data_IF_879260138765
#
_entry.id   IF_879260138765
#
_cell.length_a   1.000
_cell.length_b   1.000
_cell.length_c   1.000
_cell.angle_alpha   90.00
_cell.angle_beta   90.00
_cell.angle_gamma   90.00
#
_symmetry.space_group_name_H-M   'P 1'
#
loop_
_entity.id
_entity.type
_entity.pdbx_description
1 polymer ?
#
# COMPACT_ATOMS: atom_id res chain seq x y z
N UNK A 1 9.25 -33.07 -10.49
CA UNK A 1 9.25 -31.90 -11.55
C UNK A 1 8.40 -32.50 -12.68
N UNK A 2 6.84 -31.49 -12.54
CA UNK A 2 6.45 -31.50 -13.32
C UNK A 2 5.23 -29.89 -12.84
N UNK A 3 5.33 -29.21 -13.82
CA UNK A 3 4.77 -27.63 -13.80
C UNK A 3 4.33 -27.58 -15.04
N UNK A 4 2.98 -27.76 -15.35
CA UNK A 4 2.48 -27.28 -17.21
C UNK A 4 1.13 -26.99 -16.41
N UNK A 5 0.46 -25.85 -16.61
CA UNK A 5 0.30 -24.46 -17.00
C UNK A 5 -0.72 -23.67 -17.38
N UNK A 6 -1.24 -22.42 -16.57
CA UNK A 6 -2.23 -21.74 -16.41
C UNK A 6 -2.59 -21.37 -17.86
N UNK A 7 -3.42 -22.11 -18.94
CA UNK A 7 -4.02 -21.72 -20.40
C UNK A 7 -4.56 -20.82 -20.71
N UNK A 8 -5.03 -19.75 -19.88
CA UNK A 8 -5.66 -18.60 -19.82
C UNK A 8 -5.44 -17.68 -20.39
N UNK A 9 -4.37 -17.47 -21.43
CA UNK A 9 -3.84 -16.63 -22.20
C UNK A 9 -4.62 -17.12 -23.47
N UNK A 10 -5.16 -17.56 -24.18
CA UNK A 10 -5.85 -17.80 -25.40
C UNK A 10 -6.60 -16.41 -25.51
N UNK A 11 -6.05 -15.41 -26.51
CA UNK A 11 -6.36 -14.23 -27.15
C UNK A 11 -7.17 -15.03 -28.42
N UNK A 12 -8.72 -15.00 -28.19
CA UNK A 12 -10.09 -15.48 -29.19
C UNK A 12 -10.42 -14.54 -29.42
N UNK A 13 -9.82 -14.48 -31.14
CA UNK A 13 -10.06 -13.55 -32.13
C UNK A 13 -11.14 -13.80 -32.21
N UNK A 14 -12.64 -12.96 -31.54
CA UNK A 14 -13.85 -13.32 -31.64
C UNK A 14 -14.33 -12.34 -32.90
N UNK A 15 -15.49 -13.09 -34.23
CA UNK A 15 -16.23 -12.57 -35.22
C UNK A 15 -16.75 -10.76 -34.48
N UNK A 16 -17.08 -10.07 -35.24
CA UNK A 16 -17.67 -9.04 -34.82
C UNK A 16 -19.44 -9.69 -34.43
N UNK A 17 -20.28 -10.42 -35.03
CA UNK A 17 -21.05 -11.04 -34.59
C UNK A 17 -20.88 -11.21 -33.12
N UNK A 18 -19.92 -12.57 -32.84
CA UNK A 18 -20.14 -13.27 -31.47
C UNK A 18 -19.79 -11.66 -30.88
N UNK A 19 -19.02 -11.02 -30.82
CA UNK A 19 -18.32 -9.65 -30.23
C UNK A 19 -20.28 -9.21 -29.74
N UNK A 20 -20.55 -8.71 -30.68
CA UNK A 20 -22.30 -8.17 -30.59
C UNK A 20 -22.99 -9.11 -29.73
N UNK A 21 -22.91 -10.15 -30.19
CA UNK A 21 -23.61 -11.44 -28.70
C UNK A 21 -24.18 -11.20 -27.52
N UNK A 22 -22.19 -11.15 -26.96
CA UNK A 22 -21.82 -11.03 -26.08
C UNK A 22 -21.53 -9.60 -25.26
N UNK A 23 -21.70 -8.43 -26.17
CA UNK A 23 -22.19 -7.26 -25.24
C UNK A 23 -23.89 -7.05 -25.31
N UNK A 24 -24.58 -7.78 -26.62
CA UNK A 24 -26.60 -7.93 -26.07
C UNK A 24 -26.77 -8.07 -25.22
N UNK A 25 -25.98 -9.79 -24.46
CA UNK A 25 -26.37 -10.49 -23.65
C UNK A 25 -25.65 -10.11 -21.95
N UNK A 26 -24.44 -9.30 -21.68
CA UNK A 26 -24.15 -8.81 -21.07
C UNK A 26 -24.27 -7.39 -19.95
N UNK A 27 -24.54 -6.25 -21.14
CA UNK A 27 -24.57 -4.91 -21.20
C UNK A 27 -26.24 -4.59 -20.67
N UNK A 28 -26.69 -4.11 -19.63
CA UNK A 28 -27.82 -3.74 -19.11
C UNK A 28 -28.74 -2.44 -20.01
N UNK A 29 -29.67 -3.06 -20.51
CA UNK A 29 -30.59 -2.28 -21.39
C UNK A 29 -32.04 -1.87 -20.97
N UNK A 30 -31.80 -0.33 -21.17
CA UNK A 30 -33.30 0.43 -21.08
C UNK A 30 -33.87 0.47 -21.77
N UNK A 31 -35.22 0.22 -22.32
CA UNK A 31 -36.08 0.90 -23.97
C UNK A 31 -35.19 0.18 -24.59
N UNK A 32 -34.19 -0.84 -24.73
CA UNK A 32 -33.93 -1.53 -25.59
C UNK A 32 -32.24 -1.00 -25.93
N UNK A 33 -32.08 0.09 -25.21
CA UNK A 33 -30.67 0.59 -25.31
C UNK A 33 -29.76 0.34 -24.03
N UNK A 34 -28.68 0.54 -24.53
CA UNK A 34 -27.74 -0.19 -23.71
C UNK A 34 -27.41 1.10 -22.94
N UNK A 35 -27.64 1.14 -21.67
CA UNK A 35 -27.00 1.58 -20.41
C UNK A 35 -25.72 1.80 -19.75
N UNK A 36 -25.43 2.91 -19.51
CA UNK A 36 -23.89 3.14 -19.12
C UNK A 36 -22.82 3.01 -20.28
N UNK A 37 -23.18 3.04 -21.87
CA UNK A 37 -22.01 3.31 -22.46
C UNK A 37 -22.06 4.76 -22.57
N UNK A 38 -20.81 5.20 -22.12
CA UNK A 38 -20.56 6.64 -21.77
C UNK A 38 -20.55 7.09 -23.59
N UNK A 39 -20.74 8.61 -23.96
CA UNK A 39 -20.43 9.07 -25.01
C UNK A 39 -19.51 9.54 -24.58
N UNK A 40 -18.68 8.90 -26.19
CA UNK A 40 -17.14 9.83 -25.88
C UNK A 40 -17.12 11.20 -26.08
N UNK A 41 -16.63 11.95 -25.19
CA UNK A 41 -16.46 13.15 -25.69
C UNK A 41 -15.42 13.89 -26.15
N UNK A 42 -15.75 14.33 -27.22
CA UNK A 42 -14.79 14.60 -29.16
C UNK A 42 -13.88 15.55 -28.37
N UNK A 43 -13.26 15.91 -26.74
CA UNK A 43 -13.00 16.86 -26.42
C UNK A 43 -11.41 17.11 -25.76
N UNK A 44 -10.92 15.18 -26.40
CA UNK A 44 -9.55 14.87 -26.29
C UNK A 44 -9.06 15.39 -27.60
N UNK A 45 -7.88 16.18 -27.64
CA UNK A 45 -7.31 15.98 -29.00
C UNK A 45 -7.63 14.52 -29.81
N UNK A 46 -7.49 14.40 -31.03
CA UNK A 46 -7.56 13.17 -31.54
C UNK A 46 -6.20 12.88 -31.19
N UNK A 47 -6.11 11.52 -30.82
CA UNK A 47 -4.67 10.60 -30.90
C UNK A 47 -3.61 10.89 -31.74
N UNK A 48 -4.24 11.23 -32.99
CA UNK A 48 -3.22 11.38 -34.29
C UNK A 48 -2.55 12.47 -33.97
N UNK A 49 -3.04 13.47 -33.23
CA UNK A 49 -2.17 14.90 -32.69
C UNK A 49 -0.87 14.38 -32.42
N UNK A 50 0.57 15.21 -33.05
CA UNK A 50 1.97 15.03 -32.91
C UNK A 50 2.49 15.10 -31.20
N UNK A 51 2.97 14.37 -30.41
CA UNK A 51 3.37 15.14 -28.97
C UNK A 51 3.98 16.00 -29.43
N UNK A 52 4.11 17.33 -28.71
CA UNK A 52 4.95 18.62 -28.57
C UNK A 52 6.53 17.89 -28.67
N UNK A 53 6.81 18.36 -29.89
CA UNK A 53 8.43 17.79 -29.93
C UNK A 53 9.60 18.08 -28.65
N UNK A 54 9.75 17.49 -27.92
CA UNK A 54 10.94 17.23 -27.09
C UNK A 54 12.02 16.96 -27.48
N UNK A 55 13.73 17.84 -27.29
CA UNK A 55 14.69 17.61 -27.51
C UNK A 55 15.17 16.64 -26.58
N UNK A 56 15.34 15.46 -27.99
CA UNK A 56 15.94 14.04 -27.19
C UNK A 56 17.29 14.42 -25.93
N UNK A 57 17.89 15.71 -26.29
CA UNK A 57 19.44 16.02 -25.40
C UNK A 57 18.31 16.27 -23.88
N UNK A 58 17.26 16.67 -23.88
CA UNK A 58 16.71 17.48 -22.92
C UNK A 58 16.46 16.15 -21.91
N UNK A 59 15.68 15.25 -22.63
CA UNK A 59 15.13 14.25 -22.06
C UNK A 59 16.32 13.03 -22.00
N UNK A 60 17.32 13.27 -22.63
CA UNK A 60 18.37 12.05 -21.61
C UNK A 60 19.16 13.03 -20.60
N UNK A 61 19.37 13.90 -21.25
CA UNK A 61 19.79 15.14 -19.79
C UNK A 61 18.68 14.55 -18.01
N UNK A 62 17.29 14.99 -18.44
CA UNK A 62 16.23 14.60 -17.45
C UNK A 62 16.63 13.42 -16.77
N UNK A 63 16.28 12.41 -17.39
CA UNK A 63 16.29 10.99 -16.97
C UNK A 63 18.06 10.53 -16.65
N UNK A 64 18.88 11.36 -16.67
CA UNK A 64 19.90 11.46 -15.84
C UNK A 64 20.17 11.35 -14.67
N UNK A 65 19.39 12.82 -14.85
CA UNK A 65 19.21 13.53 -13.32
C UNK A 65 18.42 12.76 -11.81
N UNK A 66 16.99 11.83 -12.95
CA UNK A 66 16.20 11.17 -12.07
C UNK A 66 16.68 9.79 -11.60
N UNK A 67 17.93 9.58 -12.43
CA UNK A 67 18.68 7.84 -12.19
C UNK A 67 19.89 8.83 -10.65
N UNK A 68 20.33 9.69 -10.94
CA UNK A 68 21.37 10.64 -10.37
C UNK A 68 20.54 10.35 -8.40
N UNK A 69 19.14 10.98 -8.62
CA UNK A 69 18.27 11.14 -7.52
C UNK A 69 17.90 10.18 -6.96
N UNK A 70 17.67 8.88 -7.71
CA UNK A 70 16.94 7.54 -7.26
C UNK A 70 18.11 7.20 -6.45
N UNK A 71 19.24 7.32 -6.99
CA UNK A 71 20.85 6.38 -6.17
C UNK A 71 20.97 7.09 -4.87
N UNK A 72 21.31 8.86 -4.96
CA UNK A 72 21.32 9.36 -3.69
C UNK A 72 20.18 8.64 -2.51
N UNK A 73 18.46 8.61 -3.26
CA UNK A 73 17.71 8.38 -1.96
C UNK A 73 17.95 6.85 -1.92
N UNK A 74 18.57 5.79 -2.67
CA UNK A 74 18.63 4.33 -2.13
C UNK A 74 19.16 4.39 -1.50
N UNK A 75 20.54 5.39 -1.14
CA UNK A 75 21.91 5.21 -0.47
C UNK A 75 21.21 6.09 1.53
N UNK A 76 20.61 6.64 1.27
CA UNK A 76 19.92 7.46 2.39
C UNK A 76 18.47 6.10 3.32
N UNK A 77 18.11 5.56 2.18
CA UNK A 77 17.29 4.91 2.54
C UNK A 77 18.24 3.51 3.31
N UNK A 78 19.35 2.89 2.49
CA UNK A 78 20.13 2.13 3.16
C UNK A 78 20.97 2.37 4.60
N UNK A 79 21.12 3.83 4.63
CA UNK A 79 21.64 3.74 5.71
C UNK A 79 20.41 4.13 6.75
N UNK A 80 19.43 4.72 6.71
CA UNK A 80 18.70 5.28 7.61
C UNK A 80 18.18 3.77 8.38
N UNK A 81 18.08 2.72 7.06
CA UNK A 81 17.73 1.30 7.87
C UNK A 81 18.86 0.60 8.58
N UNK A 82 19.96 0.79 8.16
CA UNK A 82 21.03 0.79 9.16
C UNK A 82 21.27 1.03 10.31
N UNK A 83 20.49 2.01 10.65
CA UNK A 83 20.71 2.77 11.89
C UNK A 83 19.79 2.58 12.67
N UNK A 84 18.54 1.87 12.29
CA UNK A 84 17.11 1.69 12.79
C UNK A 84 17.72 0.48 13.08
N UNK A 85 18.14 -0.20 12.58
CA UNK A 85 18.83 -2.00 12.81
C UNK A 85 19.70 -2.31 13.91
N UNK A 86 20.60 -1.13 13.84
CA UNK A 86 21.27 -1.17 15.20
C UNK A 86 20.73 -0.77 16.36
N UNK A 87 19.75 0.19 16.13
CA UNK A 87 19.44 0.76 17.36
C UNK A 87 18.38 -0.27 17.86
N UNK A 88 17.90 -0.53 17.07
CA UNK A 88 16.85 -2.09 17.47
C UNK A 88 17.83 -2.84 18.23
N UNK A 89 18.76 -3.72 17.73
CA UNK A 89 19.53 -4.59 18.44
C UNK A 89 20.13 -4.37 19.45
N UNK A 90 20.50 -2.83 19.82
CA UNK A 90 20.46 -2.33 20.82
C UNK A 90 19.36 -2.60 22.03
N UNK A 91 18.30 -2.03 21.58
CA UNK A 91 17.06 -2.27 22.47
C UNK A 91 16.80 -3.84 22.96
N UNK A 92 16.73 -4.55 22.05
CA UNK A 92 16.85 -6.14 22.41
C UNK A 92 17.98 -6.77 23.47
N UNK A 93 18.92 -5.76 23.13
CA UNK A 93 19.99 -6.41 24.08
C UNK A 93 19.75 -6.07 25.70
N UNK A 94 19.38 -5.03 25.75
CA UNK A 94 18.64 -4.04 26.99
C UNK A 94 17.71 -5.06 27.49
N UNK A 95 16.41 -4.91 26.58
CA UNK A 95 15.35 -6.16 26.86
C UNK A 95 15.26 -7.15 27.31
N UNK A 96 16.59 -8.01 26.34
CA UNK A 96 17.04 -9.39 27.33
C UNK A 96 17.74 -9.26 28.41
N UNK A 97 18.80 -8.48 28.62
CA UNK A 97 19.34 -8.48 30.01
C UNK A 97 18.34 -8.15 31.27
N UNK A 98 16.86 -7.31 31.27
CA UNK A 98 16.06 -7.00 32.04
C UNK A 98 15.82 -7.96 32.22
N UNK A 99 15.27 -8.99 31.22
CA UNK A 99 14.17 -10.53 31.19
C UNK A 99 15.21 -11.27 32.03
N UNK A 100 16.73 -11.48 31.89
CA UNK A 100 17.86 -12.06 32.42
C UNK A 100 17.49 -11.90 34.24
N UNK A 101 17.42 -10.53 34.50
CA UNK A 101 17.67 -10.37 35.66
C UNK A 101 16.41 -10.04 36.77
N UNK A 102 15.28 -10.44 35.95
CA UNK A 102 14.24 -10.66 36.40
C UNK A 102 12.93 -11.18 35.24
N UNK A 103 13.19 -12.92 35.60
CA UNK A 103 12.56 -13.98 35.26
C UNK A 103 11.19 -13.75 35.45
N UNK A 104 9.90 -13.46 34.53
CA UNK A 104 8.86 -13.52 35.10
C UNK A 104 8.26 -14.60 35.08
N UNK A 105 8.87 -15.51 35.73
CA UNK A 105 7.91 -17.02 35.77
C UNK A 105 8.36 -16.74 37.81
N UNK A 106 6.51 -16.12 38.01
CA UNK A 106 6.09 -16.15 39.01
C UNK A 106 5.76 -15.24 39.94
N UNK A 107 5.49 -13.78 39.19
CA UNK A 107 4.86 -12.67 39.48
C UNK A 107 3.34 -13.02 38.90
N UNK A 108 2.26 -13.15 39.94
CA UNK A 108 1.02 -13.47 40.70
C UNK A 108 0.70 -11.72 40.55
N UNK A 109 -0.07 -11.27 39.96
CA UNK A 109 -0.56 -10.16 39.85
C UNK A 109 -0.49 -9.01 41.32
N UNK A 110 1.06 -8.74 41.95
CA UNK A 110 0.68 -7.73 43.36
C UNK A 110 -0.18 -6.84 42.92
N UNK A 111 -1.30 -6.46 43.43
CA UNK A 111 -2.16 -5.34 43.40
C UNK A 111 -1.37 -4.40 44.36
N UNK A 112 -0.27 -3.56 43.08
CA UNK A 112 0.14 -2.69 44.25
C UNK A 112 -0.56 -1.49 44.14
N UNK A 113 -0.99 -0.49 45.49
CA UNK A 113 -1.82 0.08 45.46
C UNK A 113 -1.53 1.14 44.35
N UNK A 114 -1.92 1.29 43.61
CA UNK A 114 -1.05 2.72 42.53
C UNK A 114 -1.80 4.11 43.19
N UNK A 115 -1.22 4.75 44.82
CA UNK A 115 -1.46 5.72 44.94
C UNK A 115 -0.52 6.83 44.51
N UNK A 116 -0.96 7.82 43.31
CA UNK A 116 -0.10 8.58 42.25
C UNK A 116 -0.42 9.43 43.90
N UNK A 117 1.09 10.10 44.51
CA UNK A 117 1.23 11.40 45.05
C UNK A 117 0.60 12.33 44.02
N UNK A 118 -0.62 13.43 44.33
CA UNK A 118 -0.81 14.62 43.48
C UNK A 118 -0.02 15.20 43.21
N UNK A 119 0.76 15.53 44.37
CA UNK A 119 2.30 16.46 43.91
C UNK A 119 2.49 16.42 42.58
N UNK A 120 3.30 14.88 42.41
CA UNK A 120 3.23 14.86 40.95
C UNK A 120 2.78 14.37 40.01
N UNK A 121 1.45 14.29 39.91
CA UNK A 121 0.38 14.54 38.70
C UNK A 121 0.50 15.77 38.43
N UNK A 122 0.64 16.76 38.82
CA UNK A 122 0.76 18.49 38.56
C UNK A 122 1.89 18.60 37.77
N UNK A 123 2.86 18.26 37.58
CA UNK A 123 4.67 18.33 37.12
C UNK A 123 4.91 16.84 36.14
N UNK A 124 4.39 16.55 35.62
CA UNK A 124 4.06 15.32 34.26
C UNK A 124 3.67 15.92 33.53
N UNK A 125 4.16 16.32 32.35
CA UNK A 125 3.56 16.76 30.89
C UNK A 125 2.26 16.20 30.88
N UNK A 126 1.34 16.72 30.11
CA UNK A 126 -0.14 15.87 29.78
C UNK A 126 0.58 15.88 28.32
N UNK A 127 1.22 14.81 28.06
CA UNK A 127 0.83 14.14 26.85
C UNK A 127 -0.76 13.65 26.82
N UNK A 128 -1.53 14.70 26.07
CA UNK A 128 -2.74 14.15 25.43
C UNK A 128 -2.49 12.74 24.64
N UNK A 129 -3.55 12.32 24.25
CA UNK A 129 -3.00 11.34 22.91
C UNK A 129 -2.81 12.25 22.01
N UNK A 130 -1.59 12.28 20.96
CA UNK A 130 -1.79 12.94 20.13
C UNK A 130 -2.51 12.64 19.12
N UNK A 131 -3.18 14.46 18.72
CA UNK A 131 -4.40 13.97 17.57
C UNK A 131 -3.31 13.42 16.25
N UNK A 132 -2.96 12.00 16.78
CA UNK A 132 -2.81 11.80 14.92
C UNK A 132 -4.65 11.56 14.45
N UNK A 133 -4.96 12.81 13.80
CA UNK A 133 -6.18 12.55 12.40
C UNK A 133 -5.97 10.95 12.45
N UNK A 134 -6.61 10.34 12.91
CA UNK A 134 -7.66 9.20 12.44
C UNK A 134 -8.58 9.82 11.59
N UNK A 135 -7.81 10.63 10.68
CA UNK A 135 -9.35 10.28 9.48
C UNK A 135 -9.55 8.82 8.87
N UNK A 136 -10.54 7.87 9.34
CA UNK A 136 -10.88 6.79 8.80
C UNK A 136 -10.96 7.48 7.09
N UNK A 137 -9.97 6.84 6.88
CA UNK A 137 -10.29 6.30 5.18
C UNK A 137 -10.70 5.11 5.62
N UNK A 138 -12.46 5.29 5.52
CA UNK A 138 -13.59 4.12 5.02
C UNK A 138 -13.57 3.70 3.87
N UNK A 139 -12.27 3.79 2.70
CA UNK A 139 -12.57 3.74 1.54
C UNK A 139 -11.34 2.52 1.30
N UNK A 140 -10.95 1.57 1.95
CA UNK A 140 -9.71 0.82 1.98
C UNK A 140 -10.39 -0.62 2.60
N UNK A 141 -11.46 -0.64 2.43
CA UNK A 141 -12.32 -1.91 2.99
C UNK A 141 -12.92 -2.42 1.53
N UNK A 142 -12.47 -2.82 0.46
CA UNK A 142 -13.03 -3.43 -0.25
C UNK A 142 -12.33 -3.72 -1.70
N UNK A 143 -11.91 -4.80 -1.96
CA UNK A 143 -11.52 -5.34 -2.91
C UNK A 143 -9.64 -5.57 -2.70
N UNK A 144 -9.43 -6.41 -1.59
CA UNK A 144 -8.42 -7.07 -2.05
C UNK A 144 -9.02 -8.82 -2.20
N UNK A 145 -9.17 -8.95 -3.04
CA UNK A 145 -9.58 -9.96 -3.78
C UNK A 145 -8.65 -10.30 -4.23
N UNK A 146 -7.31 -11.04 -3.74
CA UNK A 146 -6.40 -11.31 -4.37
C UNK A 146 -5.84 -12.81 -3.78
N UNK A 147 -6.42 -13.99 -4.63
CA UNK A 147 -5.85 -15.01 -4.77
C UNK A 147 -5.64 -16.10 -2.96
N UNK A 148 -7.11 -16.68 -3.09
CA UNK A 148 -6.93 -17.93 -2.82
C UNK A 148 -5.96 -18.75 -1.73
N UNK A 149 -6.24 -17.71 -0.31
CA UNK A 149 -5.85 -19.22 0.77
C UNK A 149 -7.38 -18.51 1.96
N UNK A 150 -7.73 -20.12 1.49
CA UNK A 150 -8.82 -20.15 3.11
C UNK A 150 -7.86 -20.54 4.01
N UNK A 151 -8.22 -19.69 4.71
CA UNK A 151 -8.04 -20.33 6.27
C UNK A 151 -9.81 -20.64 6.54
N UNK A 152 -9.14 -21.94 7.21
CA UNK A 152 -10.51 -22.72 7.69
C UNK A 152 -10.52 -22.06 8.77
N UNK A 153 -11.38 -21.69 10.09
CA UNK A 153 -11.41 -21.21 11.15
C UNK A 153 -13.14 -22.23 11.83
#
# INVERSE_FOLDING_TARGET
LQTEDDASTASTNLSRFRINEIVESSVPKKKGRLVGLGRRSRSAAPSSAPPPYVDPEVLTAQLKDKDDRISALETQMAAQQAGYETQKRLNEQMMEMMKRMYPNEGLVPRKFPMQIPRKISSELPRIGPSEISLEYSEELSYDIVVLGVSLEI
#
